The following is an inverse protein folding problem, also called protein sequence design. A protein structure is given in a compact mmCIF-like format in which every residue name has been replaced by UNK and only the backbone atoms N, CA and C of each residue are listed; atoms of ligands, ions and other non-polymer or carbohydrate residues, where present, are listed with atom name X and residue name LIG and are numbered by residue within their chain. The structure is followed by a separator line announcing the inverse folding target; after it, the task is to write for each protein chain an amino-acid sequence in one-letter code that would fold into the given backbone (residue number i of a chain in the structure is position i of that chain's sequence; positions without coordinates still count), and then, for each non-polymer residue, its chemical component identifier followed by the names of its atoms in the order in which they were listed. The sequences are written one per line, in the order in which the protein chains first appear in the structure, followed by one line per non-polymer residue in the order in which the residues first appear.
data_IF_337556270585
#
_entry.id   IF_337556270585
#
_cell.length_a   1.000
_cell.length_b   1.000
_cell.length_c   1.000
_cell.angle_alpha   90.00
_cell.angle_beta   90.00
_cell.angle_gamma   90.00
#
_symmetry.space_group_name_H-M   'P 1'
#
loop_
_entity.id
_entity.type
_entity.pdbx_description
1 polymer ?
#
# COMPACT_ATOMS: atom_id res chain seq x y z
N UNK A 1 -2.26 -0.67 14.18
CA UNK A 1 -1.27 0.21 14.79
C UNK A 1 -0.85 -0.01 15.54
N UNK A 2 -1.30 0.39 17.05
CA UNK A 2 -1.24 0.27 18.13
C UNK A 2 0.21 -1.18 18.36
N UNK A 3 -0.50 -2.12 18.39
CA UNK A 3 -0.07 -3.37 18.24
C UNK A 3 1.38 -3.51 17.25
N UNK A 4 1.62 -3.43 16.05
CA UNK A 4 2.53 -2.65 15.22
C UNK A 4 3.49 -2.07 15.59
N UNK A 5 3.15 -0.92 15.94
CA UNK A 5 4.28 -0.10 16.80
C UNK A 5 4.85 -0.53 18.05
N UNK A 6 4.29 -1.40 18.99
CA UNK A 6 4.81 -2.23 19.76
C UNK A 6 5.61 -3.12 19.47
N UNK A 7 5.21 -4.02 18.68
CA UNK A 7 5.69 -5.53 17.73
C UNK A 7 7.19 -4.53 17.51
N UNK A 8 7.27 -3.29 16.64
CA UNK A 8 8.28 -2.77 15.91
C UNK A 8 9.32 -2.37 17.22
N UNK A 9 9.01 -1.60 17.99
CA UNK A 9 9.61 -1.25 19.46
C UNK A 9 10.65 -2.32 19.80
N UNK A 10 9.50 -3.16 20.19
CA UNK A 10 10.40 -4.13 21.10
C UNK A 10 11.79 -5.08 19.85
N UNK A 11 11.01 -5.34 18.78
CA UNK A 11 12.19 -5.40 17.73
C UNK A 11 13.42 -5.06 17.88
N UNK A 12 13.25 -3.43 17.55
CA UNK A 12 14.26 -2.63 17.19
C UNK A 12 15.11 -2.53 18.84
N UNK A 13 14.43 -2.53 20.36
CA UNK A 13 15.21 -2.64 21.52
C UNK A 13 15.78 -4.24 21.38
N UNK A 14 15.39 -4.80 20.60
CA UNK A 14 16.11 -6.33 20.79
C UNK A 14 17.29 -6.59 19.78
N UNK A 15 16.81 -5.69 18.28
CA UNK A 15 18.50 -5.54 17.85
C UNK A 15 19.40 -5.10 18.22
N UNK A 16 19.12 -3.84 19.10
CA UNK A 16 19.95 -2.49 19.77
C UNK A 16 21.08 -3.59 20.79
N UNK A 17 20.26 -4.43 21.71
CA UNK A 17 20.71 -4.81 22.30
C UNK A 17 21.77 -6.42 22.06
N UNK A 18 21.47 -7.40 21.29
CA UNK A 18 21.74 -8.34 20.72
C UNK A 18 22.95 -8.09 19.40
N UNK A 19 22.82 -6.93 18.43
CA UNK A 19 23.53 -6.78 17.52
C UNK A 19 23.14 -5.42 17.44
N UNK A 20 23.83 -4.46 18.43
CA UNK A 20 24.18 -3.14 17.93
C UNK A 20 24.73 -2.17 16.79
N UNK A 21 25.67 -3.34 16.15
CA UNK A 21 26.13 -2.63 15.24
C UNK A 21 25.93 -3.30 13.64
N UNK A 22 24.41 -4.55 13.90
CA UNK A 22 23.18 -4.36 12.56
C UNK A 22 22.42 -3.30 13.01
N UNK A 23 21.96 -2.26 13.90
CA UNK A 23 20.83 -1.51 14.37
C UNK A 23 21.40 -0.15 13.34
N UNK A 24 22.21 -0.13 13.25
CA UNK A 24 22.66 1.20 11.71
C UNK A 24 22.15 0.84 10.48
N UNK A 25 22.08 -0.44 10.42
CA UNK A 25 22.09 -0.83 8.85
C UNK A 25 20.96 -0.49 7.75
N UNK A 26 20.60 -0.10 6.77
CA UNK A 26 19.23 0.28 5.86
C UNK A 26 18.66 -1.11 6.08
N UNK A 27 19.05 -2.08 5.85
CA UNK A 27 18.23 -3.30 5.55
C UNK A 27 17.62 -3.96 6.89
N UNK A 28 18.14 -3.20 8.15
CA UNK A 28 17.62 -3.64 9.22
C UNK A 28 16.45 -2.70 9.93
N UNK A 29 16.47 -1.50 9.25
CA UNK A 29 15.77 -0.87 9.88
C UNK A 29 14.47 -1.05 8.83
N UNK A 30 14.76 -0.91 7.81
CA UNK A 30 13.98 -1.70 6.79
C UNK A 30 12.89 -2.79 7.17
N UNK A 31 13.91 -4.44 7.73
CA UNK A 31 12.99 -5.51 8.32
C UNK A 31 12.36 -4.85 9.13
N UNK A 32 12.71 -4.12 10.28
CA UNK A 32 11.84 -3.59 11.19
C UNK A 32 10.85 -2.95 11.16
N UNK A 33 10.65 -2.32 10.09
CA UNK A 33 9.57 -1.44 9.57
C UNK A 33 8.36 -2.48 8.85
N UNK A 34 9.06 -3.33 8.29
CA UNK A 34 8.15 -4.63 7.10
C UNK A 34 7.89 -5.72 7.96
N UNK A 35 8.12 -6.40 9.05
CA UNK A 35 8.57 -7.32 9.51
C UNK A 35 7.03 -7.55 10.00
N UNK A 36 6.84 -6.54 11.18
CA UNK A 36 5.78 -6.33 12.27
C UNK A 36 4.38 -6.12 11.76
N UNK A 37 4.82 -5.36 10.54
CA UNK A 37 3.42 -4.91 9.58
C UNK A 37 2.91 -6.17 8.92
N UNK A 38 3.95 -6.71 8.17
CA UNK A 38 3.39 -8.23 7.06
C UNK A 38 2.95 -9.68 7.91
N UNK A 39 3.67 -9.68 8.67
CA UNK A 39 4.16 -11.15 9.79
C UNK A 39 2.87 -10.82 10.95
N UNK A 40 2.82 -9.74 11.09
CA UNK A 40 1.54 -9.76 12.59
C UNK A 40 0.35 -8.88 12.19
N UNK A 41 0.60 -7.59 11.74
CA UNK A 41 -0.56 -6.76 11.64
C UNK A 41 -1.38 -7.48 10.51
N UNK A 42 -0.76 -7.85 9.38
CA UNK A 42 -1.89 -8.26 8.34
C UNK A 42 -2.49 -9.26 9.23
N UNK A 43 -1.78 -10.73 9.53
CA UNK A 43 -2.68 -11.58 9.89
C UNK A 43 -3.47 -11.30 10.86
N UNK A 44 -3.67 -10.72 12.04
CA UNK A 44 -4.12 -10.55 12.92
C UNK A 44 -5.53 -9.47 12.38
N UNK A 45 -5.24 -8.42 11.34
CA UNK A 45 -6.21 -8.15 10.64
C UNK A 45 -7.25 -9.14 9.97
N UNK A 46 -6.37 -9.49 9.08
CA UNK A 46 -7.26 -10.90 8.32
C UNK A 46 -8.14 -11.70 9.17
N UNK A 47 -7.14 -12.19 10.54
CA UNK A 47 -8.49 -12.62 11.13
C UNK A 47 -9.37 -12.51 11.60
N UNK A 48 -9.48 -10.84 12.62
CA UNK A 48 -10.55 -10.37 13.03
C UNK A 48 -11.71 -9.89 11.77
N UNK A 49 -11.15 -10.01 10.57
CA UNK A 49 -11.82 -9.41 9.25
C UNK A 49 -12.74 -11.32 9.37
N UNK A 50 -12.44 -11.84 9.67
CA UNK A 50 -13.38 -13.42 9.20
C UNK A 50 -14.15 -13.39 9.99
N UNK A 51 -14.57 -12.74 11.00
CA UNK A 51 -15.33 -12.73 11.59
C UNK A 51 -17.21 -11.83 11.05
N UNK A 52 -16.06 -11.46 9.68
CA UNK A 52 -17.27 -10.70 8.71
C UNK A 52 -17.43 -11.75 7.31
N UNK A 53 -19.11 -11.36 6.75
CA UNK A 53 -19.41 -12.42 6.16
C UNK A 53 -18.40 -12.41 5.02
N UNK A 54 -18.04 -13.03 3.99
CA UNK A 54 -17.15 -13.47 2.51
C UNK A 54 -17.91 -13.67 1.64
N UNK A 55 -18.20 -12.39 0.53
CA UNK A 55 -18.57 -12.97 -0.48
C UNK A 55 -17.83 -13.21 -1.51
N UNK A 56 -17.87 -14.17 -2.14
CA UNK A 56 -17.49 -14.64 -3.25
C UNK A 56 -17.60 -13.93 -4.59
N UNK A 57 -16.60 -13.13 -5.42
CA UNK A 57 -17.06 -12.45 -6.80
C UNK A 57 -16.86 -13.51 -7.77
N UNK A 58 -17.72 -12.90 -9.02
CA UNK A 58 -18.02 -13.22 -9.93
C UNK A 58 -16.88 -13.54 -10.66
N UNK A 59 -15.96 -14.20 -11.28
CA UNK A 59 -14.58 -14.72 -11.83
C UNK A 59 -14.73 -13.89 -13.69
N UNK A 60 -14.64 -12.88 -13.78
CA UNK A 60 -14.94 -12.26 -15.62
C UNK A 60 -13.07 -12.40 -16.02
N UNK A 61 -13.34 -12.11 -17.40
CA UNK A 61 -12.01 -11.68 -17.87
C UNK A 61 -11.90 -10.34 -18.30
N UNK A 62 -10.60 -9.73 -18.06
CA UNK A 62 -10.69 -8.44 -18.66
C UNK A 62 -10.13 -8.80 -19.94
N UNK A 63 -10.58 -8.20 -21.24
CA UNK A 63 -9.91 -7.51 -22.63
C UNK A 63 -8.79 -7.00 -22.54
N UNK A 64 -7.90 -7.58 -23.03
CA UNK A 64 -6.52 -7.03 -23.35
C UNK A 64 -6.62 -5.14 -23.51
N UNK A 65 -7.46 -5.15 -24.42
CA UNK A 65 -7.88 -3.65 -24.88
C UNK A 65 -8.42 -2.67 -23.34
N UNK A 66 -9.20 -3.69 -22.52
CA UNK A 66 -9.32 -2.49 -21.31
C UNK A 66 -8.62 -2.52 -20.42
N UNK A 67 -7.35 -3.84 -20.59
CA UNK A 67 -6.23 -3.40 -19.18
C UNK A 67 -5.59 -2.42 -19.64
N UNK A 68 -5.20 -2.06 -20.70
CA UNK A 68 -4.23 -1.07 -21.36
C UNK A 68 -5.13 0.15 -20.94
N UNK A 69 -6.45 0.23 -21.44
CA UNK A 69 -7.03 1.62 -20.94
C UNK A 69 -6.88 1.70 -19.24
N UNK A 70 -7.55 0.87 -18.85
CA UNK A 70 -7.01 0.94 -17.13
C UNK A 70 -5.91 1.28 -16.80
N UNK A 71 -4.54 1.02 -17.61
CA UNK A 71 -3.16 0.71 -16.87
C UNK A 71 -2.68 2.75 -17.46
N UNK A 72 -3.43 3.26 -18.59
CA UNK A 72 -3.35 4.49 -18.83
C UNK A 72 -4.21 5.53 -17.80
N UNK A 73 -5.33 4.82 -17.61
CA UNK A 73 -6.28 5.52 -16.37
C UNK A 73 -4.91 5.96 -15.32
N UNK A 74 -4.71 4.54 -15.10
CA UNK A 74 -3.43 4.87 -13.50
C UNK A 74 -2.61 5.20 -13.69
N UNK A 75 -1.64 5.53 -14.85
CA UNK A 75 -0.50 6.37 -14.89
C UNK A 75 -1.01 7.82 -14.87
N UNK A 76 -2.27 8.50 -15.29
CA UNK A 76 -2.94 9.58 -15.49
C UNK A 76 -3.21 9.94 -14.05
N UNK A 77 -3.75 9.19 -13.44
CA UNK A 77 -4.37 9.56 -12.01
C UNK A 77 -2.89 9.26 -11.08
N UNK A 78 -2.30 8.77 -11.16
CA UNK A 78 -0.90 8.96 -10.45
C UNK A 78 0.31 10.31 -10.89
N UNK A 79 0.20 10.76 -11.71
CA UNK A 79 0.45 12.03 -12.04
C UNK A 79 -0.23 13.12 -11.72
N UNK A 80 -1.79 13.02 -11.70
CA UNK A 80 -2.16 13.99 -11.38
C UNK A 80 -2.70 13.98 -9.53
N UNK A 81 -2.44 12.58 -8.87
CA UNK A 81 -2.36 12.65 -7.89
C UNK A 81 -1.02 12.95 -6.84
N UNK A 82 0.25 12.89 -7.87
CA UNK A 82 1.17 13.48 -7.05
C UNK A 82 1.25 14.99 -7.08
N UNK A 83 1.08 15.30 -8.28
CA UNK A 83 0.68 17.16 -8.05
C UNK A 83 -0.24 17.57 -7.08
N UNK A 84 -1.28 16.71 -7.04
CA UNK A 84 -2.19 17.58 -5.66
C UNK A 84 -1.28 17.18 -4.48
N UNK A 85 -0.98 16.27 -4.09
CA UNK A 85 -0.01 15.71 -3.23
C UNK A 85 1.07 16.74 -2.77
N UNK A 86 1.58 16.83 -3.97
CA UNK A 86 2.89 17.71 -3.70
C UNK A 86 2.78 19.33 -3.19
N UNK A 87 1.38 19.68 -3.89
CA UNK A 87 1.16 20.94 -3.99
C UNK A 87 0.80 20.98 -2.04
N UNK A 88 -0.28 19.97 -1.80
CA UNK A 88 -0.95 20.36 -0.30
C UNK A 88 0.24 19.76 0.58
N UNK A 89 0.90 19.26 0.32
CA UNK A 89 2.32 19.36 1.33
C UNK A 89 3.10 20.26 1.26
N UNK A 90 3.79 21.10 0.18
CA UNK A 90 3.74 22.34 0.18
C UNK A 90 3.54 23.33 0.96
N UNK A 91 2.04 23.56 1.45
CA UNK A 91 0.85 24.81 1.21
C UNK A 91 1.16 24.30 2.90
N UNK A 92 0.96 23.35 3.52
CA UNK A 92 1.16 22.74 4.92
C UNK A 92 2.64 23.06 5.13
N UNK A 93 3.63 22.81 4.72
CA UNK A 93 4.65 23.07 4.99
C UNK A 93 5.11 24.33 5.30
N UNK A 94 4.71 25.63 4.25
CA UNK A 94 4.42 26.88 4.52
C UNK A 94 3.89 27.60 5.58
N UNK A 95 2.70 26.89 5.52
CA UNK A 95 1.80 27.12 6.83
C UNK A 95 2.27 26.86 8.36
N UNK A 96 2.79 25.95 8.45
CA UNK A 96 3.60 25.32 9.94
C UNK A 96 4.71 25.11 10.26
N UNK A 97 5.80 25.69 8.98
CA UNK A 97 7.14 25.20 8.97
C UNK A 97 7.59 23.61 9.37
N UNK A 98 6.72 22.89 9.07
CA UNK A 98 7.44 20.94 9.18
C UNK A 98 7.35 20.86 8.22
N UNK A 99 9.06 20.22 8.26
CA UNK A 99 8.98 19.46 7.08
C UNK A 99 8.19 18.13 6.72
N UNK A 100 7.61 17.68 5.68
CA UNK A 100 6.51 16.96 5.30
C UNK A 100 7.49 16.32 4.53
N UNK A 101 8.75 16.65 3.78
CA UNK A 101 9.57 15.77 2.95
C UNK A 101 9.61 14.13 3.60
N UNK A 102 9.42 13.05 2.89
CA UNK A 102 9.36 11.91 3.59
C UNK A 102 10.69 10.70 3.02
N UNK A 103 11.57 10.35 4.13
CA UNK A 103 13.21 10.01 4.06
C UNK A 103 12.84 8.50 3.62
N UNK A 104 12.08 7.96 3.15
CA UNK A 104 11.98 6.70 2.65
C UNK A 104 12.47 6.51 1.09
N UNK A 105 13.04 7.53 0.22
CA UNK A 105 13.50 7.58 -0.93
C UNK A 105 15.29 7.37 -0.12
N UNK A 106 15.36 8.18 0.71
CA UNK A 106 16.93 8.30 1.26
C UNK A 106 17.51 6.55 1.92
N UNK A 107 16.32 5.94 2.38
CA UNK A 107 16.30 4.67 3.16
C UNK A 107 16.76 3.41 2.00
N UNK A 108 15.92 4.06 0.68
CA UNK A 108 16.15 2.79 -0.36
C UNK A 108 16.62 2.73 -1.26
N UNK A 109 17.85 4.17 -1.37
CA UNK A 109 18.74 4.38 -1.91
C UNK A 109 20.03 4.02 -1.45
N UNK A 110 19.59 4.22 0.01
CA UNK A 110 21.12 3.08 0.95
C UNK A 110 21.21 1.89 0.85
N UNK A 111 19.85 0.61 0.33
CA UNK A 111 19.76 -0.45 0.40
C UNK A 111 20.26 -1.15 -0.74
N UNK A 112 20.31 -2.85 -0.89
CA UNK A 112 20.76 -2.95 -2.88
C UNK A 112 19.95 -3.41 -2.95
N UNK A 113 19.86 -2.86 -4.59
CA UNK A 113 19.54 -2.62 -5.63
C UNK A 113 18.54 -3.63 -5.79
N UNK A 114 19.09 -5.10 -5.37
CA UNK A 114 18.17 -6.60 -5.73
C UNK A 114 16.99 -6.59 -4.61
N UNK A 115 17.43 -6.33 -3.21
CA UNK A 115 16.69 -6.02 -2.35
C UNK A 115 15.26 -5.31 -2.23
N UNK A 116 15.57 -4.03 -2.53
CA UNK A 116 14.35 -2.98 -2.88
C UNK A 116 13.79 -3.03 -4.22
N UNK A 117 14.16 -3.87 -5.33
CA UNK A 117 13.29 -4.88 -6.54
C UNK A 117 12.44 -5.75 -6.28
N UNK A 118 12.72 -6.38 -5.60
CA UNK A 118 12.06 -7.91 -5.08
C UNK A 118 11.00 -7.40 -3.93
N UNK A 119 11.44 -6.32 -3.04
CA UNK A 119 10.72 -6.15 -1.74
C UNK A 119 9.70 -5.25 -1.91
N UNK A 120 9.97 -4.23 -2.43
CA UNK A 120 9.24 -3.09 -2.46
C UNK A 120 8.49 -2.87 -3.71
N UNK A 121 9.16 -3.22 -5.10
CA UNK A 121 8.86 -3.56 -6.39
C UNK A 121 7.68 -4.84 -6.77
N UNK A 122 8.24 -6.07 -6.08
CA UNK A 122 7.27 -7.42 -6.23
C UNK A 122 6.17 -7.47 -5.17
N UNK A 123 7.02 -7.93 -4.04
CA UNK A 123 6.83 -8.31 -2.84
C UNK A 123 5.22 -7.36 -2.22
N UNK A 124 5.66 -5.79 -1.93
CA UNK A 124 4.92 -4.90 -1.83
C UNK A 124 3.47 -5.11 -2.49
N UNK A 125 3.70 -4.43 -3.96
CA UNK A 125 2.29 -4.42 -4.61
C UNK A 125 1.27 -5.83 -4.68
N UNK A 126 1.90 -7.43 -4.28
CA UNK A 126 1.40 -8.12 -4.43
C UNK A 126 0.48 -8.35 -3.11
N UNK A 127 1.06 -8.32 -1.74
CA UNK A 127 0.39 -7.79 -0.57
C UNK A 127 -0.66 -7.24 0.05
N UNK A 128 -0.27 -5.56 -0.85
CA UNK A 128 -1.18 -4.73 -0.69
C UNK A 128 -2.69 -5.09 -1.25
N UNK A 129 -2.48 -5.66 -2.69
CA UNK A 129 -3.63 -6.29 -3.39
C UNK A 129 -4.51 -7.56 -2.66
N UNK A 130 -3.75 -8.17 -2.10
CA UNK A 130 -4.05 -9.11 -1.10
C UNK A 130 -4.70 -8.61 0.29
N UNK A 131 -4.46 -7.29 0.99
CA UNK A 131 -4.84 -6.83 1.57
C UNK A 131 -6.04 -6.30 1.36
N UNK A 132 -5.87 -5.16 1.11
CA UNK A 132 -7.27 -4.05 0.03
C UNK A 132 -8.13 -4.84 -0.90
N UNK A 133 -7.72 -5.63 -1.26
CA UNK A 133 -8.53 -6.32 -2.74
C UNK A 133 -9.36 -7.52 -2.00
N UNK A 134 -8.49 -8.73 -1.72
CA UNK A 134 -8.87 -10.00 -1.38
C UNK A 134 -9.63 -9.53 -0.02
N UNK A 135 -9.04 -9.46 0.52
CA UNK A 135 -9.45 -9.41 2.47
C UNK A 135 -9.99 -8.82 2.32
N UNK A 136 -10.32 -7.33 2.27
CA UNK A 136 -11.18 -5.97 1.89
C UNK A 136 -12.46 -5.96 1.71
N UNK A 137 -12.17 -6.11 0.64
CA UNK A 137 -13.51 -5.86 -0.44
C UNK A 137 -14.18 -7.70 -0.02
N UNK A 138 -13.57 -8.22 -0.33
CA UNK A 138 -15.06 -9.49 -0.54
C UNK A 138 -15.73 -9.66 1.19
N UNK A 139 -15.24 -9.08 2.12
CA UNK A 139 -16.00 -8.36 3.52
C UNK A 139 -16.68 -6.84 3.28
N UNK A 140 -16.57 -6.38 2.44
CA UNK A 140 -16.95 -4.64 2.44
C UNK A 140 -18.01 -4.72 1.60
N UNK A 141 -17.77 -5.60 0.27
CA UNK A 141 -18.59 -5.84 -0.91
C UNK A 141 -20.36 -6.13 -0.37
N UNK A 142 -20.63 -6.60 0.34
CA UNK A 142 -21.73 -6.70 1.29
C UNK A 142 -22.60 -4.93 1.62
N UNK A 143 -22.07 -4.15 1.73
CA UNK A 143 -22.40 -2.81 1.90
C UNK A 143 -22.71 -2.29 0.73
N UNK A 144 -22.13 -2.57 -0.54
CA UNK A 144 -22.27 -2.42 -2.09
C UNK A 144 -21.09 -1.43 -2.55
N UNK A 145 -21.19 -1.66 -3.65
CA UNK A 145 -19.93 -1.58 -4.81
C UNK A 145 -19.18 -0.26 -4.63
N UNK A 146 -20.34 0.96 -4.33
CA UNK A 146 -19.50 2.06 -3.63
C UNK A 146 -18.89 2.72 -2.76
N UNK A 147 -19.61 1.87 -1.48
CA UNK A 147 -18.77 1.75 -0.41
C UNK A 147 -18.19 1.00 -0.01
N UNK A 148 -17.89 -0.16 -0.73
CA UNK A 148 -16.64 -0.68 -0.59
C UNK A 148 -15.26 -0.50 -1.77
N UNK A 149 -15.62 0.27 -2.61
CA UNK A 149 -14.32 0.78 -3.84
C UNK A 149 -14.01 2.18 -2.74
N UNK A 150 -14.51 2.67 -2.62
CA UNK A 150 -14.81 4.28 -1.83
C UNK A 150 -13.54 4.10 -0.45
N UNK A 151 -14.08 3.12 -0.02
CA UNK A 151 -13.41 2.52 1.80
C UNK A 151 -11.88 2.05 1.26
N UNK A 152 -12.33 0.71 0.42
CA UNK A 152 -10.35 0.62 0.28
C UNK A 152 -9.86 1.55 -0.42
N UNK A 153 -9.87 2.44 -1.24
CA UNK A 153 -8.96 3.72 -1.87
C UNK A 153 -8.80 4.27 -0.46
N UNK A 154 -9.83 4.49 0.02
CA UNK A 154 -9.44 5.85 1.46
C UNK A 154 -8.44 4.58 2.28
N UNK A 155 -8.27 3.92 2.50
CA UNK A 155 -7.66 2.99 3.42
C UNK A 155 -6.18 2.54 3.00
N UNK A 156 -6.38 2.39 1.79
CA UNK A 156 -4.89 2.14 0.50
C UNK A 156 -4.13 3.92 0.61
N UNK A 157 -5.06 4.69 0.42
CA UNK A 157 -4.54 6.14 0.38
C UNK A 157 -3.38 6.25 2.28
N UNK A 158 -4.36 6.60 2.68
CA UNK A 158 -4.55 6.03 4.18
C UNK A 158 -2.77 5.33 4.78
N UNK A 159 -3.08 4.03 4.39
CA UNK A 159 -1.65 3.26 4.27
C UNK A 159 -0.54 3.68 4.02
N UNK A 160 -0.33 4.65 3.24
CA UNK A 160 0.96 5.11 3.25
C UNK A 160 1.84 5.81 3.86
N UNK A 161 0.95 6.51 4.50
CA UNK A 161 1.15 7.46 5.60
C UNK A 161 1.57 9.30 5.59
N UNK A 162 1.53 9.22 4.37
CA UNK A 162 1.88 10.60 3.82
C UNK A 162 1.14 11.59 3.02
N UNK A 163 1.42 12.68 2.97
CA UNK A 163 0.20 13.46 1.57
C UNK A 163 0.75 13.53 0.38
N UNK A 164 1.77 13.19 -0.39
CA UNK A 164 2.12 12.94 -1.24
C UNK A 164 1.43 12.21 -1.68
N UNK A 165 1.68 10.98 -1.26
CA UNK A 165 1.59 9.85 -2.03
C UNK A 165 0.18 9.32 -1.82
N UNK A 166 -0.63 10.14 -0.42
CA UNK A 166 -2.30 9.65 0.02
C UNK A 166 -3.62 10.02 -1.85
N UNK A 167 -3.36 11.40 -2.20
CA UNK A 167 -3.72 11.05 -3.23
C UNK A 167 -4.02 10.56 -4.22
N UNK A 168 -2.47 10.23 -4.62
CA UNK A 168 -2.67 8.91 -5.77
C UNK A 168 -3.15 7.74 -5.25
N UNK A 169 -2.42 7.50 -4.53
CA UNK A 169 -3.16 6.14 -3.68
C UNK A 169 -4.46 5.97 -3.65
N UNK A 170 -5.09 7.00 -2.99
CA UNK A 170 -6.48 7.04 -2.58
C UNK A 170 -7.05 6.76 -4.24
N UNK A 171 -6.61 7.29 -4.90
CA UNK A 171 -7.14 7.51 -6.96
C UNK A 171 -7.14 5.89 -7.23
N UNK A 172 -5.74 5.35 -7.42
CA UNK A 172 -5.43 3.73 -7.56
C UNK A 172 -5.97 3.21 -6.88
N UNK A 173 -6.23 3.58 -5.64
CA UNK A 173 -7.01 2.27 -4.63
C UNK A 173 -8.35 2.23 -4.80
N UNK A 174 -9.40 3.10 -5.47
CA UNK A 174 -10.58 3.18 -5.66
C UNK A 174 -10.89 2.33 -7.40
N UNK A 175 -9.54 2.58 -8.26
CA UNK A 175 -9.84 2.31 -9.64
C UNK A 175 -9.43 0.56 -9.44
N UNK A 176 -8.61 0.19 -8.66
CA UNK A 176 -8.39 -0.97 -8.89
C UNK A 176 -8.78 -1.98 -7.79
N UNK A 177 -9.97 -1.40 -6.82
CA UNK A 177 -11.34 -1.84 -6.01
C UNK A 177 -12.29 -2.08 -7.29
N UNK A 178 -12.65 -1.51 -8.30
CA UNK A 178 -13.56 -1.37 -9.13
C UNK A 178 -13.07 -2.52 -10.18
N UNK A 179 -11.88 -2.63 -10.42
CA UNK A 179 -11.76 -3.12 -11.70
C UNK A 179 -11.10 -4.89 -10.78
N UNK A 180 -11.38 -5.04 -9.32
CA UNK A 180 -11.37 -6.22 -8.58
C UNK A 180 -12.81 -6.36 -8.37
N UNK A 181 -13.58 -5.60 -7.99
CA UNK A 181 -15.42 -6.21 -8.07
C UNK A 181 -15.77 -6.47 -9.81
N UNK A 182 -15.45 -6.04 -10.19
CA UNK A 182 -15.80 -6.50 -11.51
C UNK A 182 -15.14 -8.16 -12.32
N UNK A 183 -13.96 -8.12 -11.53
CA UNK A 183 -13.07 -9.19 -12.29
C UNK A 183 -13.18 -10.23 -11.10
N UNK A 184 -13.30 -10.00 -10.38
CA UNK A 184 -13.05 -11.22 -9.13
C UNK A 184 -11.40 -11.83 -9.25
N UNK A 185 -10.62 -11.13 -10.06
CA UNK A 185 -9.19 -11.17 -10.13
C UNK A 185 -8.22 -10.50 -10.06
N UNK A 186 -7.48 -11.08 -9.24
CA UNK A 186 -5.88 -10.01 -8.35
C UNK A 186 -4.92 -9.88 -9.31
N UNK A 187 -4.77 -10.52 -10.69
CA UNK A 187 -3.85 -10.61 -11.61
C UNK A 187 -3.82 -8.94 -12.46
N UNK A 188 -5.38 -9.10 -12.27
CA UNK A 188 -5.14 -7.44 -13.49
C UNK A 188 -5.10 -6.07 -12.72
N UNK A 189 -5.31 -5.91 -11.09
CA UNK A 189 -4.55 -4.90 -10.43
C UNK A 189 -3.08 -5.14 -9.84
N UNK A 190 -2.82 -6.08 -9.07
CA UNK A 190 -1.60 -6.41 -9.26
C UNK A 190 -0.71 -6.00 -10.49
N UNK A 191 -0.63 -6.33 -11.79
CA UNK A 191 0.12 -6.37 -12.81
C UNK A 191 -0.20 -4.00 -13.23
N UNK A 192 -1.59 -3.99 -13.03
CA UNK A 192 -2.08 -2.78 -13.06
C UNK A 192 0.02 -1.71 -12.06
N UNK A 193 -0.30 -2.20 -10.46
CA UNK A 193 -0.17 -1.58 -9.49
C UNK A 193 1.74 -2.25 -9.52
N UNK A 194 1.83 -2.76 -10.04
CA UNK A 194 3.66 -3.39 -10.39
C UNK A 194 4.21 -1.94 -11.75
N UNK A 195 3.35 -1.44 -12.74
CA UNK A 195 3.77 -0.39 -13.58
C UNK A 195 3.93 0.52 -13.02
N UNK A 196 2.79 1.49 -11.81
CA UNK A 196 2.48 2.09 -11.29
C UNK A 196 3.62 2.15 -9.77
N UNK A 197 4.23 1.54 -9.34
CA UNK A 197 4.84 1.44 -7.78
C UNK A 197 5.86 2.37 -8.03
N UNK A 198 6.60 2.31 -9.47
CA UNK A 198 7.53 2.95 -9.50
C UNK A 198 8.10 4.08 -10.26
N UNK A 199 6.77 5.09 -10.57
CA UNK A 199 6.77 6.42 -10.81
C UNK A 199 6.71 7.60 -9.78
#
# INVERSE_FOLDING_TARGET
VVLTVAVQFLLSLLVSLIAPQAAGLPVTSWLLAMVPLYLVAIPVCAKMMQALPNMQLYRNEMRPGQWIRTLCICIFVMYVGNIIGNAVSALIAQGTGLDLSFELEELLSQGSPWFTLLFSVVLAPVMEELIFRKVLIDRTIVYGDKAAVVLSGLLFGVFHGNFHQFFYAFGLGCIFAYVYIRTGKLKYTISCLLYTSDA
#
